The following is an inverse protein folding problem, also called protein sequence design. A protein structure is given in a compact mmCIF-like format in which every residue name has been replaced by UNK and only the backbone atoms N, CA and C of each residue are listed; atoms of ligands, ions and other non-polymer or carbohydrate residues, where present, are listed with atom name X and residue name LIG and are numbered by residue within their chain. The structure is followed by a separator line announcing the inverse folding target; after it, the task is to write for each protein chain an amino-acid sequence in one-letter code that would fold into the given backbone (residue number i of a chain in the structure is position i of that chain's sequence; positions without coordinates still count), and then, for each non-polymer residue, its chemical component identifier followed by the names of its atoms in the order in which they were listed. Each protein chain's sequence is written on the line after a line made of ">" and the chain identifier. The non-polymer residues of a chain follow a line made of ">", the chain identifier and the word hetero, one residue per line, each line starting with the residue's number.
data_IF_283115915184
#
_entry.id   IF_283115915184
#
_cell.length_a   1.000
_cell.length_b   1.000
_cell.length_c   1.000
_cell.angle_alpha   90.00
_cell.angle_beta   90.00
_cell.angle_gamma   90.00
#
_symmetry.space_group_name_H-M   'P 1'
#
loop_
_entity.id
_entity.type
_entity.pdbx_description
1 polymer ?
#
# COMPACT_ATOMS: atom_id res chain seq x y z
N UNK A 1 -52.22 -70.01 19.69
CA UNK A 1 -51.54 -70.74 20.51
C UNK A 1 -49.87 -70.43 19.80
N UNK A 2 -49.16 -69.80 20.46
CA UNK A 2 -48.54 -69.48 21.65
C UNK A 2 -47.86 -68.30 21.86
N UNK A 3 -47.46 -67.86 23.02
CA UNK A 3 -46.52 -66.43 23.40
C UNK A 3 -45.12 -66.85 22.85
N UNK A 4 -44.76 -65.97 22.81
CA UNK A 4 -43.33 -65.40 23.54
C UNK A 4 -42.68 -63.95 23.26
N UNK A 5 -42.97 -63.34 24.40
CA UNK A 5 -42.36 -62.06 24.65
C UNK A 5 -41.22 -62.58 25.14
N UNK A 6 -39.97 -61.58 25.89
CA UNK A 6 -39.61 -60.45 25.82
C UNK A 6 -37.61 -59.88 25.62
N UNK A 7 -37.34 -58.57 25.98
CA UNK A 7 -36.86 -57.51 25.23
C UNK A 7 -35.54 -57.58 25.01
N UNK A 8 -35.32 -56.08 24.60
CA UNK A 8 -34.29 -55.41 25.62
C UNK A 8 -34.21 -53.89 24.41
N UNK A 9 -33.76 -52.88 25.46
CA UNK A 9 -32.81 -51.74 25.64
C UNK A 9 -33.16 -50.42 23.99
N UNK A 10 -34.16 -49.20 24.49
CA UNK A 10 -33.84 -48.29 24.71
C UNK A 10 -32.59 -47.44 24.76
N UNK A 11 -32.44 -46.25 23.25
CA UNK A 11 -32.06 -45.31 23.83
C UNK A 11 -32.58 -44.39 22.94
N UNK A 12 -33.53 -43.71 23.49
CA UNK A 12 -34.03 -42.00 22.74
C UNK A 12 -32.82 -41.32 22.33
N UNK A 13 -32.04 -40.83 21.69
CA UNK A 13 -31.43 -39.28 20.84
C UNK A 13 -32.71 -38.49 20.82
N UNK A 14 -32.43 -37.62 22.21
CA UNK A 14 -32.72 -36.34 22.23
C UNK A 14 -32.16 -35.21 21.22
N UNK A 15 -32.32 -34.90 20.14
CA UNK A 15 -32.14 -33.37 19.18
C UNK A 15 -32.21 -32.20 20.18
N UNK A 16 -31.11 -31.96 20.86
CA UNK A 16 -31.39 -30.44 21.29
C UNK A 16 -31.11 -29.41 20.48
N UNK A 17 -32.31 -28.69 20.81
CA UNK A 17 -32.67 -27.51 20.04
C UNK A 17 -31.45 -26.40 20.51
N UNK A 18 -30.43 -26.54 19.35
CA UNK A 18 -29.17 -25.32 19.61
C UNK A 18 -29.72 -24.31 19.54
N UNK A 19 -29.74 -23.47 20.04
CA UNK A 19 -30.09 -21.75 20.39
C UNK A 19 -29.28 -21.30 18.74
N UNK A 20 -30.01 -20.76 18.54
CA UNK A 20 -29.43 -20.09 17.16
C UNK A 20 -29.25 -18.50 17.65
N UNK A 21 -28.31 -18.14 18.26
CA UNK A 21 -28.11 -16.73 18.53
C UNK A 21 -27.77 -15.93 17.15
N UNK A 22 -28.54 -14.50 16.85
CA UNK A 22 -28.55 -14.11 16.13
C UNK A 22 -27.26 -13.38 15.77
N UNK A 23 -26.75 -13.62 14.00
CA UNK A 23 -25.72 -13.23 13.68
C UNK A 23 -26.04 -11.33 13.62
N UNK A 24 -25.12 -10.99 14.90
CA UNK A 24 -25.20 -9.79 14.94
C UNK A 24 -24.71 -8.77 13.40
N UNK A 25 -25.42 -8.40 13.04
CA UNK A 25 -25.31 -7.71 11.44
C UNK A 25 -23.88 -6.72 11.87
N UNK A 26 -23.05 -6.50 11.41
CA UNK A 26 -21.72 -5.38 11.36
C UNK A 26 -22.20 -4.47 10.76
N UNK A 27 -23.26 -3.66 11.21
CA UNK A 27 -23.59 -2.65 11.30
C UNK A 27 -21.98 -2.01 10.68
N UNK A 28 -22.46 -1.42 9.36
CA UNK A 28 -21.29 -0.47 8.62
C UNK A 28 -21.16 0.75 9.58
N UNK A 29 -21.16 1.30 10.71
CA UNK A 29 -20.51 2.26 11.66
C UNK A 29 -19.26 2.45 10.77
N UNK A 30 -19.83 4.08 9.68
CA UNK A 30 -18.90 4.94 8.77
C UNK A 30 -17.80 5.32 10.57
N UNK A 31 -16.66 4.73 10.69
CA UNK A 31 -15.57 5.32 11.84
C UNK A 31 -15.27 6.62 11.43
N UNK A 32 -16.04 7.53 11.96
CA UNK A 32 -15.18 8.79 11.47
C UNK A 32 -14.84 9.18 12.21
N UNK A 33 -13.42 8.94 11.74
CA UNK A 33 -12.08 8.95 12.42
C UNK A 33 -11.94 10.88 13.21
N UNK A 34 -11.80 11.18 14.22
CA UNK A 34 -11.63 12.91 14.85
C UNK A 34 -10.09 12.64 15.19
N UNK A 35 -9.82 13.87 14.23
CA UNK A 35 -8.29 14.09 14.95
C UNK A 35 -8.57 15.89 14.39
N UNK A 36 -7.57 16.82 15.04
CA UNK A 36 -7.37 18.24 14.77
C UNK A 36 -6.18 18.23 14.51
N UNK A 37 -5.36 19.08 13.29
CA UNK A 37 -3.96 19.04 13.13
C UNK A 37 -3.28 19.64 14.20
N UNK A 38 -2.23 19.51 14.44
CA UNK A 38 -0.96 20.08 15.67
C UNK A 38 -1.87 20.07 16.29
N UNK A 39 -2.45 19.02 17.39
CA UNK A 39 -3.24 18.56 18.89
C UNK A 39 -1.65 18.33 19.47
N UNK A 40 -1.99 17.93 20.41
CA UNK A 40 -0.38 17.97 21.72
C UNK A 40 -1.04 16.61 22.74
N UNK A 41 -1.40 16.04 22.16
CA UNK A 41 -2.14 14.38 23.29
C UNK A 41 -1.01 14.21 24.31
N UNK A 42 0.39 14.80 23.96
CA UNK A 42 1.46 14.22 24.80
C UNK A 42 2.31 15.22 24.53
N UNK A 43 2.80 15.68 26.02
CA UNK A 43 3.42 17.14 26.43
C UNK A 43 4.66 17.19 25.24
N UNK A 44 4.57 18.21 24.37
CA UNK A 44 5.17 18.38 23.54
C UNK A 44 5.98 17.55 22.63
N UNK A 45 5.09 16.65 22.29
CA UNK A 45 4.79 16.13 20.27
C UNK A 45 3.14 16.27 20.00
N UNK A 46 3.48 16.90 19.36
CA UNK A 46 2.45 17.36 18.27
C UNK A 46 2.18 16.63 17.07
N UNK A 47 0.78 16.12 17.07
CA UNK A 47 0.58 15.25 15.89
C UNK A 47 -0.22 16.18 14.68
N UNK A 48 -0.02 15.95 13.40
CA UNK A 48 -0.70 16.11 12.01
C UNK A 48 -1.07 15.06 11.15
N UNK A 49 -2.21 15.63 10.26
CA UNK A 49 -2.27 13.96 9.36
C UNK A 49 -2.12 14.54 8.18
N UNK A 50 -1.43 13.73 7.44
CA UNK A 50 -1.08 14.04 5.86
C UNK A 50 -2.11 12.95 4.73
N UNK A 51 -1.94 13.51 3.91
CA UNK A 51 -2.39 12.76 2.49
C UNK A 51 -1.74 12.47 1.49
N UNK A 52 -1.32 11.48 0.94
CA UNK A 52 -0.39 11.10 0.03
C UNK A 52 -1.81 10.97 -1.39
N UNK A 53 -1.39 11.79 -2.37
CA UNK A 53 -2.11 11.12 -3.71
C UNK A 53 -1.61 9.96 -4.77
N UNK A 54 -1.90 9.85 -5.56
CA UNK A 54 -1.46 9.02 -6.91
C UNK A 54 -0.55 9.10 -7.51
N UNK A 55 0.14 10.52 -7.69
CA UNK A 55 1.59 10.78 -7.64
C UNK A 55 2.22 11.40 -7.72
N UNK A 56 1.61 10.62 -5.60
CA UNK A 56 2.81 11.07 -4.79
C UNK A 56 3.18 12.21 -3.90
N UNK A 57 2.20 13.50 -4.48
CA UNK A 57 2.37 14.48 -3.87
C UNK A 57 1.84 14.80 -2.53
N UNK A 58 2.42 15.02 -1.27
CA UNK A 58 2.42 15.38 0.03
C UNK A 58 1.22 16.63 0.88
N UNK A 59 -0.02 16.06 0.81
CA UNK A 59 -1.05 17.20 1.65
C UNK A 59 -1.16 17.06 3.01
N UNK A 60 -2.07 18.14 3.39
CA UNK A 60 -2.75 18.44 4.79
C UNK A 60 -3.89 17.31 4.68
N UNK A 61 -3.94 16.16 5.32
CA UNK A 61 -5.52 15.48 4.98
C UNK A 61 -6.76 15.95 5.01
N UNK A 62 -6.92 17.32 6.10
CA UNK A 62 -8.37 18.20 5.87
C UNK A 62 -8.02 19.23 5.08
N UNK A 63 -6.84 19.15 4.29
CA UNK A 63 -7.14 20.46 3.34
C UNK A 63 -8.14 20.22 2.21
N UNK A 64 -9.15 20.93 1.78
CA UNK A 64 -10.27 21.06 1.33
C UNK A 64 -10.20 20.79 -0.15
N UNK A 65 -9.05 21.07 -1.21
CA UNK A 65 -7.86 21.01 -1.85
C UNK A 65 -7.01 20.82 -1.87
N UNK A 66 -6.79 19.68 -2.59
CA UNK A 66 -5.80 19.16 -3.08
C UNK A 66 -5.79 18.54 -4.48
N UNK A 67 -4.51 19.76 -4.89
CA UNK A 67 -4.01 20.60 -6.05
C UNK A 67 -2.71 20.76 -6.13
N UNK A 68 -2.24 21.23 -7.25
CA UNK A 68 -0.39 21.63 -7.54
C UNK A 68 -0.18 22.59 -6.37
N UNK A 69 -1.49 24.06 -6.37
CA UNK A 69 -0.95 24.87 -5.25
C UNK A 69 -1.06 24.80 -3.83
N UNK A 70 -1.71 23.00 -3.34
CA UNK A 70 -1.71 23.34 -2.06
C UNK A 70 -0.92 21.97 -1.94
N UNK A 71 0.06 21.31 -2.45
CA UNK A 71 0.81 20.33 -2.09
C UNK A 71 1.96 21.23 -1.12
N UNK A 72 2.89 20.05 -0.45
CA UNK A 72 3.86 20.59 0.32
C UNK A 72 4.96 20.16 -0.98
N UNK A 73 5.69 21.36 -1.36
CA UNK A 73 7.23 21.21 -2.27
C UNK A 73 8.29 21.72 -1.54
N UNK A 74 8.30 21.84 0.06
CA UNK A 74 10.00 22.17 -0.12
C UNK A 74 10.60 20.63 0.39
N UNK A 75 11.78 21.32 -0.19
CA UNK A 75 12.36 20.19 -0.80
C UNK A 75 13.59 19.28 0.59
N UNK A 76 13.96 20.25 1.89
CA UNK A 76 14.21 19.63 2.60
C UNK A 76 12.88 19.04 3.36
N UNK A 77 12.12 19.28 3.75
CA UNK A 77 11.07 18.73 4.88
C UNK A 77 10.57 17.48 3.96
N UNK A 78 9.93 17.67 2.71
CA UNK A 78 9.92 16.42 2.18
C UNK A 78 11.29 15.17 2.39
N UNK A 79 11.87 15.70 2.23
CA UNK A 79 13.26 14.32 2.00
C UNK A 79 13.09 13.80 3.74
N UNK A 80 13.54 15.00 4.48
CA UNK A 80 13.08 14.51 6.39
C UNK A 80 11.83 13.34 6.17
N UNK A 81 10.72 14.04 5.81
CA UNK A 81 9.50 13.38 5.75
C UNK A 81 9.14 11.47 5.20
N UNK A 82 9.69 11.66 4.12
CA UNK A 82 9.76 10.45 3.28
C UNK A 82 10.93 9.51 3.63
N UNK A 83 11.92 9.79 4.05
CA UNK A 83 13.23 9.11 4.56
C UNK A 83 12.55 8.34 5.95
N UNK A 84 11.93 9.03 7.09
CA UNK A 84 11.41 8.85 7.72
C UNK A 84 9.89 7.79 7.79
N UNK A 85 9.53 7.43 7.01
CA UNK A 85 8.08 7.17 7.14
C UNK A 85 8.19 6.03 7.02
N UNK A 86 7.04 5.58 7.78
CA UNK A 86 7.23 3.69 8.00
C UNK A 86 5.57 3.27 8.42
N UNK A 87 5.55 2.10 8.90
CA UNK A 87 4.39 1.53 8.80
C UNK A 87 3.80 2.17 10.52
N UNK A 88 3.00 2.36 10.77
CA UNK A 88 1.79 2.72 11.93
C UNK A 88 1.81 2.16 12.95
N UNK A 89 2.31 1.38 13.62
CA UNK A 89 2.43 0.31 14.97
C UNK A 89 2.19 1.05 16.33
N UNK A 90 1.43 2.42 16.67
CA UNK A 90 1.75 3.30 17.66
C UNK A 90 0.55 3.21 18.54
N UNK A 91 -0.55 1.84 18.13
CA UNK A 91 -2.03 1.89 18.80
C UNK A 91 -2.42 3.12 18.32
N UNK A 92 -2.59 4.51 17.33
CA UNK A 92 -3.48 5.07 17.35
C UNK A 92 -3.53 5.29 15.66
N UNK A 93 -4.32 5.31 15.84
CA UNK A 93 -5.22 5.78 13.90
C UNK A 93 -4.86 4.76 13.01
N UNK A 94 -4.04 3.65 13.28
CA UNK A 94 -3.87 2.55 12.69
C UNK A 94 -4.57 2.24 11.66
N UNK A 95 -5.93 2.32 11.88
CA UNK A 95 -6.51 1.49 10.55
C UNK A 95 -6.94 2.32 9.63
N UNK A 96 -6.90 3.75 10.16
CA UNK A 96 -7.17 5.04 9.07
C UNK A 96 -6.01 5.70 8.49
N UNK A 97 -4.72 5.77 9.68
CA UNK A 97 -3.42 6.38 8.71
C UNK A 97 -2.70 5.31 9.37
N UNK A 98 -2.50 4.60 8.06
CA UNK A 98 -1.04 3.38 8.44
C UNK A 98 0.09 3.74 8.08
N UNK A 99 0.41 4.59 8.01
CA UNK A 99 1.81 5.12 7.80
C UNK A 99 1.88 6.08 8.91
N UNK A 100 3.22 6.49 9.29
CA UNK A 100 3.49 7.80 9.75
C UNK A 100 4.87 8.05 9.62
N UNK A 101 5.52 9.12 9.96
CA UNK A 101 6.93 10.14 10.03
C UNK A 101 7.31 10.44 11.31
N UNK A 102 8.30 10.89 12.01
CA UNK A 102 8.91 10.74 13.18
C UNK A 102 9.45 12.42 12.00
N UNK A 103 9.27 13.76 12.48
CA UNK A 103 9.69 14.81 12.50
C UNK A 103 10.39 15.02 13.73
N UNK A 104 11.13 14.75 14.31
CA UNK A 104 11.34 15.67 15.67
C UNK A 104 10.16 15.51 16.85
N UNK A 105 9.74 16.79 17.18
CA UNK A 105 8.91 16.83 17.88
C UNK A 105 7.45 16.59 17.41
N UNK A 106 7.74 16.32 15.88
CA UNK A 106 5.84 16.24 15.55
C UNK A 106 6.04 14.95 15.08
N UNK A 107 4.92 14.30 15.61
CA UNK A 107 4.07 12.82 14.88
C UNK A 107 3.10 12.81 13.36
N UNK A 108 3.47 12.72 12.96
CA UNK A 108 3.25 12.87 11.21
C UNK A 108 2.17 11.52 11.28
N UNK A 109 1.10 11.24 11.06
CA UNK A 109 0.26 10.46 10.43
C UNK A 109 -0.23 10.57 9.09
N UNK A 110 -0.04 9.31 8.38
CA UNK A 110 -0.25 9.58 6.77
C UNK A 110 -1.30 8.32 6.38
N UNK A 111 -2.21 8.77 5.47
CA UNK A 111 -3.06 8.12 4.39
C UNK A 111 -2.95 8.24 3.27
N UNK A 112 -3.05 7.46 2.31
CA UNK A 112 -3.18 7.58 0.85
C UNK A 112 -3.64 7.18 -0.01
N UNK A 113 -4.25 7.05 -1.14
CA UNK A 113 -4.83 6.93 -2.11
C UNK A 113 -4.46 5.95 -2.17
N UNK A 114 -3.33 4.93 -2.24
CA UNK A 114 -2.92 3.55 -2.52
C UNK A 114 -2.10 3.31 -1.81
N UNK A 115 -0.72 2.77 -1.66
CA UNK A 115 0.51 2.97 -1.07
C UNK A 115 1.33 4.25 -0.92
N UNK A 116 2.15 4.17 0.10
CA UNK A 116 2.84 5.58 0.56
C UNK A 116 3.74 6.16 -0.05
N UNK A 117 4.89 5.20 -1.08
CA UNK A 117 5.71 5.36 -2.37
C UNK A 117 5.22 5.54 -3.39
N UNK A 118 5.73 6.68 -3.77
CA UNK A 118 4.80 6.81 -5.40
C UNK A 118 6.40 7.01 -6.36
N UNK A 119 6.24 6.31 -6.81
CA UNK A 119 8.15 6.39 -8.05
C UNK A 119 7.24 7.28 -9.35
N UNK A 120 8.30 8.33 -9.34
CA UNK A 120 7.86 9.17 -10.35
C UNK A 120 8.79 9.16 -11.31
N UNK A 121 10.25 9.27 -11.67
CA UNK A 121 11.16 9.23 -12.56
C UNK A 121 11.61 7.57 -12.46
N UNK A 122 12.98 7.40 -13.41
CA UNK A 122 14.03 6.55 -12.98
C UNK A 122 15.27 7.59 -13.13
N UNK A 123 16.36 7.35 -12.85
CA UNK A 123 17.46 8.24 -12.42
C UNK A 123 18.71 7.46 -12.38
N UNK A 124 19.76 7.14 -13.30
CA UNK A 124 20.97 6.47 -12.99
C UNK A 124 21.59 7.24 -12.31
N UNK A 125 22.38 6.29 -11.29
CA UNK A 125 23.42 6.72 -9.97
C UNK A 125 24.38 5.84 -10.04
N UNK A 126 25.58 6.46 -9.76
CA UNK A 126 26.70 5.89 -9.84
C UNK A 126 26.71 5.62 -7.91
N UNK A 127 26.89 4.41 -6.80
CA UNK A 127 26.73 4.05 -6.19
C UNK A 127 28.52 4.63 -4.98
N UNK A 128 28.12 4.93 -4.14
CA UNK A 128 29.50 4.95 -3.21
C UNK A 128 30.29 4.12 -3.65
N UNK A 129 31.57 4.05 -3.90
CA UNK A 129 32.93 2.98 -4.21
C UNK A 129 32.50 2.04 -5.58
N UNK A 130 31.46 2.26 -6.34
CA UNK A 130 31.18 1.72 -7.49
C UNK A 130 31.86 2.04 -9.03
N UNK A 131 31.79 1.45 -9.79
CA UNK A 131 32.75 1.25 -11.01
C UNK A 131 31.25 1.64 -11.90
N UNK A 132 30.05 0.94 -11.48
CA UNK A 132 29.27 1.01 -12.34
C UNK A 132 27.78 1.77 -12.38
N UNK A 133 26.99 2.21 -13.35
CA UNK A 133 25.78 3.03 -12.80
C UNK A 133 24.73 1.77 -12.55
N UNK A 134 24.25 2.29 -11.38
CA UNK A 134 22.57 2.11 -11.06
C UNK A 134 21.66 2.25 -11.57
N UNK A 135 20.58 1.90 -12.00
CA UNK A 135 19.04 2.74 -12.32
C UNK A 135 18.39 2.87 -10.66
N UNK A 136 17.48 3.72 -10.68
CA UNK A 136 16.73 3.78 -9.54
C UNK A 136 15.54 4.82 -9.55
N UNK A 137 14.53 3.85 -8.61
CA UNK A 137 13.40 4.81 -9.19
C UNK A 137 13.17 5.55 -8.02
N UNK A 138 12.80 6.70 -8.27
CA UNK A 138 12.79 8.11 -7.48
C UNK A 138 10.95 8.04 -7.17
N UNK A 139 11.38 9.22 -5.34
CA UNK A 139 10.09 9.03 -5.32
C UNK A 139 9.78 10.16 -4.11
N UNK A 140 8.91 10.91 -3.57
CA UNK A 140 8.65 11.85 -2.62
C UNK A 140 8.90 13.30 -3.26
N UNK A 141 8.76 13.32 -4.03
CA UNK A 141 8.89 14.78 -5.42
C UNK A 141 10.11 15.48 -4.74
N UNK A 142 11.60 14.94 -4.21
CA UNK A 142 12.77 15.34 -3.93
C UNK A 142 13.55 15.21 -5.26
N UNK A 143 13.53 15.28 -6.31
CA UNK A 143 14.46 14.65 -7.05
C UNK A 143 14.91 13.32 -7.25
N UNK A 144 16.25 13.21 -7.36
CA UNK A 144 17.05 11.97 -7.16
C UNK A 144 17.57 11.88 -5.67
N UNK A 145 17.27 12.30 -5.05
CA UNK A 145 17.49 12.47 -2.97
C UNK A 145 16.81 11.23 -3.10
N UNK A 146 15.59 11.03 -2.84
CA UNK A 146 15.45 9.69 -2.25
C UNK A 146 15.14 8.68 -3.69
N UNK A 147 15.21 7.43 -3.10
CA UNK A 147 15.59 6.73 -4.39
C UNK A 147 15.29 4.87 -4.30
N UNK A 148 14.62 4.07 -5.17
CA UNK A 148 15.25 2.49 -4.73
C UNK A 148 15.40 1.91 -5.67
N UNK A 149 16.44 1.19 -6.03
CA UNK A 149 17.03 0.00 -6.55
C UNK A 149 15.87 -0.46 -7.91
N UNK A 150 15.58 -0.46 -9.24
CA UNK A 150 14.81 -0.71 -10.31
C UNK A 150 15.58 -2.36 -10.17
N UNK A 151 14.60 -2.63 -10.61
CA UNK A 151 14.68 -3.93 -10.95
C UNK A 151 13.44 -4.26 -12.42
N UNK A 152 14.29 -3.81 -13.87
CA UNK A 152 12.63 -4.50 -14.33
C UNK A 152 11.97 -5.74 -14.61
N UNK A 153 12.66 -6.70 -14.16
CA UNK A 153 11.68 -8.28 -13.93
C UNK A 153 10.73 -8.30 -12.55
N UNK A 154 10.86 -6.74 -11.92
CA UNK A 154 9.82 -6.98 -9.98
C UNK A 154 8.19 -6.14 -11.28
N UNK A 155 8.07 -5.86 -12.57
CA UNK A 155 7.42 -4.99 -12.43
C UNK A 155 6.12 -5.45 -12.21
N UNK A 156 5.03 -5.21 -11.90
CA UNK A 156 4.21 -5.64 -11.24
C UNK A 156 2.73 -4.67 -11.96
N UNK A 157 1.86 -5.51 -13.07
CA UNK A 157 0.63 -4.61 -13.11
C UNK A 157 -0.79 -5.29 -12.67
N UNK A 158 -1.43 -4.65 -11.81
CA UNK A 158 -2.56 -5.27 -11.54
C UNK A 158 -3.66 -4.82 -11.94
N UNK A 159 -4.98 -5.77 -12.40
CA UNK A 159 -5.81 -5.77 -13.12
C UNK A 159 -6.68 -4.48 -13.23
N UNK A 160 -6.17 -3.43 -12.40
CA UNK A 160 -6.70 -2.04 -12.85
C UNK A 160 -6.31 -1.15 -13.16
N UNK A 161 -5.24 -1.98 -13.99
CA UNK A 161 -3.91 -1.06 -14.38
C UNK A 161 -2.92 0.03 -13.83
N UNK A 162 -2.84 -0.54 -12.43
CA UNK A 162 -2.25 0.16 -11.63
C UNK A 162 -0.76 -0.43 -11.80
N UNK A 163 0.08 0.12 -12.12
CA UNK A 163 1.65 -0.68 -11.84
C UNK A 163 2.51 -0.13 -10.50
N UNK A 164 3.11 -1.27 -10.47
CA UNK A 164 3.93 -1.55 -9.07
C UNK A 164 4.83 -1.96 -9.05
N UNK A 165 6.14 -1.67 -8.22
CA UNK A 165 7.30 -2.07 -8.02
C UNK A 165 7.99 -2.47 -6.37
N UNK A 166 9.01 -3.00 -6.12
CA UNK A 166 9.15 -3.68 -4.72
C UNK A 166 9.86 -1.98 -4.52
N UNK A 167 9.54 -1.62 -2.62
CA UNK A 167 10.15 -0.15 -2.58
C UNK A 167 10.73 -0.46 -1.05
N UNK A 168 10.84 0.71 0.05
CA UNK A 168 11.29 0.74 1.19
C UNK A 168 10.96 -0.29 1.88
N UNK A 169 11.32 -1.41 2.84
CA UNK A 169 10.60 -2.38 3.32
C UNK A 169 9.73 -1.64 4.65
N UNK A 170 10.49 -0.80 5.19
CA UNK A 170 9.81 0.18 6.07
C UNK A 170 8.20 0.86 5.86
N UNK A 171 8.26 1.12 4.83
CA UNK A 171 6.88 1.39 4.49
C UNK A 171 5.78 0.11 3.58
N UNK A 172 6.48 -1.15 3.41
CA UNK A 172 5.38 -1.96 3.17
C UNK A 172 5.80 -2.68 2.13
N UNK A 173 7.08 -2.42 1.78
CA UNK A 173 7.88 -3.15 0.12
C UNK A 173 7.47 -2.96 -1.05
N UNK A 174 6.62 -1.89 -1.05
CA UNK A 174 5.92 -1.81 -2.64
C UNK A 174 5.75 -0.20 -2.37
N UNK A 175 6.04 0.25 -4.12
CA UNK A 175 5.55 1.45 -4.41
C UNK A 175 5.05 1.63 -5.36
N UNK A 176 3.77 2.17 -5.67
CA UNK A 176 3.04 2.42 -6.99
C UNK A 176 4.17 3.21 -8.05
N UNK A 177 3.93 2.69 -9.27
CA UNK A 177 4.18 3.72 -10.29
C UNK A 177 3.27 4.85 -10.96
N UNK A 178 3.90 6.16 -10.44
CA UNK A 178 2.87 6.99 -11.07
C UNK A 178 2.33 7.30 -12.68
N UNK A 179 1.09 7.34 -12.94
CA UNK A 179 0.55 7.23 -13.89
C UNK A 179 1.39 7.81 -15.25
N UNK A 180 2.14 9.23 -15.20
CA UNK A 180 3.04 9.55 -16.24
C UNK A 180 4.14 8.68 -16.34
N UNK A 181 5.05 7.68 -15.02
CA UNK A 181 6.38 6.67 -15.19
C UNK A 181 5.73 5.68 -15.80
N UNK A 182 4.27 5.16 -15.44
CA UNK A 182 3.19 3.99 -16.35
C UNK A 182 3.21 3.96 -18.04
N UNK A 183 3.14 5.35 -18.28
CA UNK A 183 2.54 5.71 -19.73
C UNK A 183 3.67 5.43 -20.33
N UNK A 184 5.47 5.86 -20.11
CA UNK A 184 6.46 6.02 -20.60
C UNK A 184 6.85 4.79 -20.57
N UNK A 185 7.12 3.85 -19.34
CA UNK A 185 7.38 2.39 -19.25
C UNK A 185 6.20 1.33 -20.33
N UNK A 186 5.01 1.79 -20.92
CA UNK A 186 3.81 0.83 -21.03
C UNK A 186 4.42 0.34 -22.45
N UNK A 187 5.36 1.20 -23.50
CA UNK A 187 6.34 0.89 -24.39
C UNK A 187 6.83 -0.38 -24.38
N UNK A 188 7.20 -0.44 -23.23
CA UNK A 188 8.17 -1.88 -23.31
C UNK A 188 7.80 -2.89 -22.95
N UNK A 189 6.10 -3.07 -22.19
CA UNK A 189 5.70 -4.01 -21.91
C UNK A 189 5.57 -5.08 -23.50
N UNK A 190 5.45 -6.70 -22.96
CA UNK A 190 4.83 -7.25 -24.20
C UNK A 190 3.90 -8.35 -23.35
N UNK A 191 2.87 -8.61 -24.27
CA UNK A 191 1.86 -9.68 -23.96
C UNK A 191 2.03 -10.96 -24.49
N UNK A 192 1.14 -11.80 -23.93
CA UNK A 192 1.23 -13.20 -24.56
C UNK A 192 0.26 -13.40 -24.40
N UNK A 193 -0.54 -13.69 -26.12
CA UNK A 193 -1.70 -14.13 -26.55
C UNK A 193 -2.71 -12.47 -26.43
N UNK A 194 -3.52 -12.52 -27.22
CA UNK A 194 -4.73 -11.68 -27.72
C UNK A 194 -5.83 -11.03 -26.43
N UNK A 195 -5.86 -11.80 -25.49
CA UNK A 195 -6.47 -11.73 -24.01
C UNK A 195 -6.32 -11.42 -23.22
N UNK A 196 -4.44 -11.10 -23.00
CA UNK A 196 -3.93 -11.04 -21.66
C UNK A 196 -4.15 -9.77 -21.31
N UNK A 197 -4.47 -9.59 -19.90
CA UNK A 197 -4.62 -7.64 -19.40
C UNK A 197 -3.14 -7.68 -19.26
N UNK A 198 -2.77 -8.36 -18.19
CA UNK A 198 -1.24 -8.28 -17.94
C UNK A 198 0.14 -8.42 -18.58
N UNK A 199 1.00 -7.95 -18.68
CA UNK A 199 2.39 -8.45 -19.65
C UNK A 199 2.53 -9.39 -19.14
N UNK A 200 3.35 -10.07 -19.96
CA UNK A 200 4.43 -11.72 -19.43
C UNK A 200 5.83 -10.99 -19.32
N UNK A 201 6.62 -10.12 -19.91
CA UNK A 201 7.63 -9.58 -20.06
C UNK A 201 7.96 -8.21 -20.59
N UNK A 202 8.79 -7.48 -20.03
CA UNK A 202 9.24 -6.04 -20.33
C UNK A 202 10.61 -5.76 -20.80
N UNK A 203 10.38 -5.24 -21.63
CA UNK A 203 12.05 -4.96 -22.64
C UNK A 203 12.59 -3.84 -21.78
N UNK A 204 13.76 -3.52 -21.18
CA UNK A 204 14.67 -2.72 -21.07
C UNK A 204 15.80 -2.67 -21.19
N UNK A 205 16.82 -1.72 -21.62
CA UNK A 205 18.21 -1.62 -22.16
C UNK A 205 18.59 -2.84 -23.28
N UNK A 206 16.96 -2.95 -24.06
CA UNK A 206 17.58 -3.53 -25.01
C UNK A 206 17.56 -5.32 -24.92
N UNK A 207 17.04 -5.63 -23.26
CA UNK A 207 17.03 -7.11 -22.70
C UNK A 207 15.70 -7.16 -22.16
N UNK A 208 15.25 -8.63 -22.89
CA UNK A 208 14.02 -9.13 -22.75
C UNK A 208 13.88 -9.38 -21.15
N UNK A 209 13.05 -8.99 -20.21
CA UNK A 209 12.99 -9.59 -18.74
C UNK A 209 11.64 -10.27 -18.27
N UNK A 210 11.77 -11.49 -18.18
CA UNK A 210 10.75 -11.78 -17.79
C UNK A 210 9.53 -11.43 -16.08
N UNK A 211 9.02 -10.89 -16.41
CA UNK A 211 7.77 -10.57 -15.18
C UNK A 211 7.58 -11.51 -13.88
N UNK A 212 8.46 -11.47 -12.83
CA UNK A 212 8.04 -12.16 -11.91
C UNK A 212 7.12 -11.25 -10.90
N UNK A 213 5.45 -12.29 -10.69
CA UNK A 213 4.90 -11.43 -9.31
C UNK A 213 4.88 -11.99 -8.18
N UNK A 214 5.89 -13.08 -7.67
CA UNK A 214 6.15 -13.95 -6.82
C UNK A 214 6.38 -12.57 -5.41
N UNK A 215 6.84 -11.82 -5.90
CA UNK A 215 7.06 -10.66 -4.05
C UNK A 215 5.80 -10.16 -4.18
N UNK A 216 4.67 -10.22 -4.44
CA UNK A 216 3.17 -9.23 -4.64
C UNK A 216 2.58 -9.70 -4.03
N UNK A 217 2.74 -11.33 -3.48
CA UNK A 217 2.10 -12.12 -2.46
C UNK A 217 2.65 -11.81 -0.71
N UNK A 218 3.72 -10.82 -0.73
CA UNK A 218 4.57 -10.63 0.49
C UNK A 218 3.65 -9.22 0.66
N UNK A 219 3.23 -8.33 0.03
CA UNK A 219 2.86 -7.11 0.45
C UNK A 219 1.40 -6.91 0.06
N UNK A 220 1.08 -5.61 0.71
CA UNK A 220 -0.56 -5.36 1.14
C UNK A 220 -0.52 -4.16 -0.10
N UNK A 221 -1.22 -4.59 -0.83
CA UNK A 221 -1.87 -3.66 -2.25
C UNK A 221 -3.44 -3.75 -2.00
N UNK A 222 -4.19 -2.46 -1.99
CA UNK A 222 -5.65 -2.28 -1.97
C UNK A 222 -5.91 -2.34 -3.26
N UNK A 223 -6.71 -3.88 -3.23
CA UNK A 223 -7.18 -5.25 -4.35
C UNK A 223 -8.88 -3.97 -4.09
N UNK A 224 -8.55 -3.43 -5.24
CA UNK A 224 -10.52 -2.78 -5.28
C UNK A 224 -11.08 -3.65 -5.40
N UNK A 225 -11.95 -4.36 -3.92
CA UNK A 225 -13.02 -5.14 -4.82
C UNK A 225 -14.08 -4.39 -4.97
N UNK A 226 -14.13 -4.53 -6.56
CA UNK A 226 -15.56 -4.58 -7.09
C UNK A 226 -16.82 -4.78 -5.94
N UNK A 227 -17.19 -3.97 -5.40
CA UNK A 227 -18.52 -4.33 -4.82
C UNK A 227 -19.48 -4.18 -5.83
#
# INVERSE_FOLDING_TARGET
>A
MTHCAVPAVSTILKFGLLNRRPLCARTFCSDKISYVQGQEPEKGVREYFYYIDHQGMLFLDDSKIKNFTSCFKEKKFLTFFFRRLKKNNLGRYEEHFPFWSDCGKERNFVRGDDVPIVYTHIAKKIPRGASEEEEHMCYGHVGDVLSFKFSPENIYMAETGRVYHPGPPNTGSVGLISSKLAIELSKNFLFEGENTQCPSHFVWNNTVHKLDPSWVKNVTIKRDFKT
#
